data_IF_803468680893
#
_entry.id   IF_803468680893
#
_cell.length_a   1.000
_cell.length_b   1.000
_cell.length_c   1.000
_cell.angle_alpha   90.00
_cell.angle_beta   90.00
_cell.angle_gamma   90.00
#
_symmetry.space_group_name_H-M   'P 1'
#
loop_
_entity.id
_entity.type
_entity.pdbx_description
1 polymer ?
#
# COMPACT_ATOMS: atom_id res chain seq x y z
N UNK A 1 -6.87 -14.28 24.55
CA UNK A 1 -6.66 -13.69 23.05
C UNK A 1 -5.36 -14.01 22.05
N UNK A 2 -5.51 -14.74 21.16
CA UNK A 2 -4.62 -15.23 20.24
C UNK A 2 -3.94 -14.04 19.35
N UNK A 3 -2.30 -13.67 19.08
CA UNK A 3 -1.55 -12.76 18.56
C UNK A 3 -2.52 -12.53 17.14
N UNK A 4 -2.67 -13.43 16.16
CA UNK A 4 -4.11 -12.88 15.43
C UNK A 4 -5.21 -12.18 15.68
N UNK A 5 -5.86 -12.19 16.44
CA UNK A 5 -6.92 -11.83 16.83
C UNK A 5 -6.74 -10.33 17.50
N UNK A 6 -5.46 -10.52 17.80
CA UNK A 6 -4.71 -9.11 18.58
C UNK A 6 -4.15 -8.31 17.07
N UNK A 7 -3.71 -9.11 16.20
CA UNK A 7 -3.79 -8.53 15.14
C UNK A 7 -4.49 -7.62 14.48
N UNK A 8 -5.88 -8.31 14.64
CA UNK A 8 -7.32 -8.03 13.49
C UNK A 8 -7.98 -6.84 14.31
N UNK A 9 -7.96 -6.88 15.67
CA UNK A 9 -8.51 -5.71 16.42
C UNK A 9 -7.31 -4.09 16.84
N UNK A 10 -5.83 -4.54 16.32
CA UNK A 10 -5.09 -3.18 16.33
C UNK A 10 -5.27 -2.45 15.20
N UNK A 11 -5.50 -3.79 13.62
CA UNK A 11 -5.69 -2.98 12.52
C UNK A 11 -6.76 -2.06 11.96
N UNK A 12 -7.81 -2.71 12.93
CA UNK A 12 -9.08 -1.95 12.75
C UNK A 12 -8.84 -0.36 13.71
N UNK A 13 -7.94 -0.20 14.39
CA UNK A 13 -7.85 0.91 15.16
C UNK A 13 -6.80 1.62 14.48
N UNK A 14 -6.03 1.04 13.90
CA UNK A 14 -5.38 1.46 12.71
C UNK A 14 -5.96 2.42 11.30
N UNK A 15 -6.84 1.59 10.94
CA UNK A 15 -8.04 2.09 9.95
C UNK A 15 -8.70 3.52 10.35
N UNK A 16 -9.11 3.07 11.68
CA UNK A 16 -9.79 4.53 12.23
C UNK A 16 -8.92 5.98 12.50
N UNK A 17 -7.45 5.23 12.78
CA UNK A 17 -6.40 6.73 12.48
C UNK A 17 -6.29 6.95 11.15
N UNK A 18 -5.56 6.09 10.48
CA UNK A 18 -5.44 6.50 9.53
C UNK A 18 -6.51 7.41 8.41
N UNK A 19 -7.62 7.08 8.37
CA UNK A 19 -8.94 8.07 7.78
C UNK A 19 -9.02 8.88 8.31
N UNK A 20 -8.07 9.74 9.43
CA UNK A 20 -8.14 11.02 9.50
C UNK A 20 -7.02 11.45 9.16
N UNK A 21 -6.14 10.75 8.37
CA UNK A 21 -4.98 11.39 7.67
C UNK A 21 -4.81 12.64 7.14
N UNK A 22 -3.90 13.45 6.33
CA UNK A 22 -4.08 14.99 6.17
C UNK A 22 -4.24 14.76 4.66
N UNK A 23 -4.11 13.27 4.06
CA UNK A 23 -4.52 13.24 2.76
C UNK A 23 -5.92 13.57 2.27
N UNK A 24 -7.04 13.12 3.24
CA UNK A 24 -7.99 12.93 2.71
C UNK A 24 -8.61 14.32 3.36
N UNK A 25 -8.01 15.28 3.40
CA UNK A 25 -8.55 16.73 3.74
C UNK A 25 -7.78 17.48 2.20
N UNK A 26 -7.06 17.34 1.76
CA UNK A 26 -6.10 17.96 0.33
C UNK A 26 -7.53 18.14 -0.74
N UNK A 27 -7.58 19.49 -1.59
CA UNK A 27 -8.51 19.83 -2.62
C UNK A 27 -7.73 19.29 -3.95
N UNK A 28 -8.02 18.50 -4.48
CA UNK A 28 -7.83 18.03 -5.74
C UNK A 28 -9.19 18.19 -7.31
N UNK A 29 -9.39 19.80 -6.83
CA UNK A 29 -10.27 20.60 -7.31
C UNK A 29 -9.95 20.87 -8.78
N UNK A 30 -8.84 20.88 -9.49
CA UNK A 30 -7.91 21.36 -10.48
C UNK A 30 -8.05 19.59 -11.49
N UNK A 31 -7.33 20.16 -12.60
CA UNK A 31 -6.06 18.63 -13.31
C UNK A 31 -5.09 19.35 -12.87
N UNK A 32 -4.54 20.94 -12.77
CA UNK A 32 -3.34 20.89 -12.04
C UNK A 32 -2.58 20.00 -10.85
N UNK A 33 -3.49 20.38 -9.66
CA UNK A 33 -3.59 19.14 -8.42
C UNK A 33 -3.64 17.77 -8.96
N UNK A 34 -4.50 17.86 -9.33
CA UNK A 34 -4.86 16.23 -9.74
C UNK A 34 -3.38 15.63 -10.40
N UNK A 35 -2.80 16.23 -11.32
CA UNK A 35 -1.46 15.91 -12.19
C UNK A 35 -0.14 15.79 -10.94
N UNK A 36 -0.46 16.79 -10.43
CA UNK A 36 0.74 17.20 -9.55
C UNK A 36 0.64 15.76 -8.22
N UNK A 37 -0.71 15.69 -7.53
CA UNK A 37 -0.83 14.32 -6.91
C UNK A 37 -0.40 13.11 -7.84
N UNK A 38 -1.05 12.76 -9.29
CA UNK A 38 -0.59 11.25 -9.86
C UNK A 38 0.74 11.47 -9.85
N UNK A 39 1.49 12.62 -10.25
CA UNK A 39 2.88 12.50 -10.42
C UNK A 39 3.56 11.89 -9.49
N UNK A 40 3.64 12.87 -8.48
CA UNK A 40 4.24 11.65 -6.83
C UNK A 40 3.43 10.43 -6.37
N UNK A 41 2.25 10.45 -6.82
CA UNK A 41 1.86 9.01 -6.23
C UNK A 41 2.10 7.58 -7.19
N UNK A 42 2.72 8.14 -8.27
CA UNK A 42 3.30 6.86 -9.28
C UNK A 42 4.94 6.87 -8.24
N UNK A 43 5.19 7.53 -7.80
CA UNK A 43 6.59 7.13 -7.07
C UNK A 43 6.67 6.08 -5.97
N UNK A 44 5.22 5.90 -5.12
CA UNK A 44 4.83 5.32 -4.28
C UNK A 44 4.50 3.85 -5.27
N UNK A 45 3.91 4.31 -6.40
CA UNK A 45 3.45 2.76 -7.11
C UNK A 45 4.76 2.16 -7.76
N UNK A 46 5.52 3.04 -8.09
CA UNK A 46 7.14 1.73 -8.65
C UNK A 46 7.56 1.33 -7.44
N UNK A 47 7.50 2.10 -6.59
CA UNK A 47 7.96 1.64 -4.72
C UNK A 47 7.14 0.45 -4.88
N UNK A 48 6.17 0.10 -4.93
CA UNK A 48 4.95 -0.48 -4.40
C UNK A 48 5.64 -2.24 -5.38
N UNK A 49 5.54 -1.65 -6.75
CA UNK A 49 5.86 -2.93 -7.39
C UNK A 49 7.23 -3.64 -7.30
N UNK A 50 8.29 -2.89 -7.10
CA UNK A 50 9.28 -3.36 -6.69
C UNK A 50 9.36 -4.04 -5.17
N UNK A 51 8.44 -3.79 -4.33
CA UNK A 51 7.92 -4.46 -2.99
C UNK A 51 7.35 -6.02 -3.27
N UNK A 52 6.58 -5.67 -4.23
CA UNK A 52 5.69 -7.15 -4.23
C UNK A 52 6.82 -7.96 -5.20
N UNK A 53 7.69 -7.62 -6.15
CA UNK A 53 8.54 -8.23 -6.57
C UNK A 53 9.56 -8.89 -5.61
N UNK A 54 10.05 -7.90 -4.74
CA UNK A 54 11.48 -8.82 -3.56
C UNK A 54 10.15 -9.42 -2.65
N UNK A 55 8.93 -9.47 -2.63
CA UNK A 55 8.44 -10.45 -1.62
C UNK A 55 8.52 -11.68 -2.51
N UNK A 56 7.97 -11.99 -3.69
CA UNK A 56 8.15 -13.18 -4.50
C UNK A 56 9.88 -13.50 -3.90
N UNK A 57 10.60 -12.41 -4.50
CA UNK A 57 12.08 -13.61 -4.68
C UNK A 57 12.51 -14.25 -3.11
N UNK A 58 11.90 -13.03 -1.90
CA UNK A 58 12.53 -13.68 -0.33
C UNK A 58 11.71 -14.45 0.37
N UNK A 59 10.42 -14.67 -0.26
CA UNK A 59 9.48 -15.67 0.52
C UNK A 59 10.12 -17.12 0.62
N UNK A 60 9.81 -17.85 1.62
CA UNK A 60 10.35 -19.00 1.58
C UNK A 60 9.48 -20.35 1.82
N UNK A 61 8.83 -19.96 2.82
CA UNK A 61 7.47 -21.13 2.89
C UNK A 61 6.70 -21.24 2.03
N UNK A 62 6.14 -22.13 1.30
CA UNK A 62 5.26 -22.83 0.31
C UNK A 62 4.07 -22.23 0.19
N UNK A 63 3.33 -22.08 1.48
CA UNK A 63 2.05 -21.11 1.37
C UNK A 63 2.28 -19.88 1.38
N UNK A 64 2.87 -18.75 2.06
CA UNK A 64 3.30 -17.11 1.76
C UNK A 64 3.62 -17.31 0.31
N UNK A 65 4.78 -18.03 -0.44
CA UNK A 65 5.35 -18.20 -1.42
C UNK A 65 4.25 -18.24 -2.51
N UNK A 66 3.29 -19.01 -2.41
CA UNK A 66 2.56 -19.18 -3.38
C UNK A 66 1.24 -17.89 -2.99
N UNK A 67 0.93 -16.90 -1.82
CA UNK A 67 -0.05 -15.78 -1.43
C UNK A 67 0.99 -14.72 -2.31
N UNK A 68 2.32 -14.79 -2.33
CA UNK A 68 3.00 -13.96 -3.16
C UNK A 68 2.70 -13.71 -4.43
N UNK A 69 2.96 -15.16 -5.27
CA UNK A 69 2.59 -15.15 -6.55
C UNK A 69 1.49 -14.77 -7.17
N UNK A 70 0.42 -15.05 -6.25
CA UNK A 70 -0.92 -14.85 -6.32
C UNK A 70 -0.93 -13.07 -6.31
N UNK A 71 -0.65 -12.94 -5.65
CA UNK A 71 -0.85 -11.33 -5.22
C UNK A 71 0.40 -10.45 -6.28
N UNK A 72 1.48 -11.04 -6.58
CA UNK A 72 1.94 -10.53 -7.85
C UNK A 72 1.39 -10.42 -9.56
N UNK A 73 1.08 -11.38 -9.55
CA UNK A 73 -0.07 -11.97 -10.98
C UNK A 73 -1.08 -10.89 -10.78
N UNK A 74 -1.69 -10.29 -9.93
CA UNK A 74 -2.65 -9.37 -10.03
C UNK A 74 -2.32 -7.79 -9.96
N UNK A 75 -1.31 -7.28 -9.49
CA UNK A 75 -0.13 -6.66 -9.10
C UNK A 75 0.89 -6.10 -10.39
N UNK A 76 1.11 -6.84 -11.09
CA UNK A 76 2.50 -6.40 -11.89
C UNK A 76 2.16 -5.64 -13.32
N UNK A 77 2.41 -4.56 -13.28
CA UNK A 77 2.49 -3.56 -14.08
C UNK A 77 1.45 -2.75 -13.94
N UNK A 78 1.34 -2.53 -12.85
CA UNK A 78 0.06 -1.96 -12.14
C UNK A 78 0.87 -0.37 -12.46
N UNK A 79 1.77 -0.10 -11.89
CA UNK A 79 2.45 1.10 -11.89
C UNK A 79 2.90 1.09 -13.51
N UNK A 80 3.17 0.53 -14.39
CA UNK A 80 3.69 0.91 -15.82
C UNK A 80 2.36 1.41 -16.40
N UNK A 81 1.06 1.16 -16.30
CA UNK A 81 -0.26 1.42 -16.25
C UNK A 81 -0.58 2.93 -15.86
N UNK A 82 -0.21 3.41 -14.86
CA UNK A 82 -0.53 4.37 -14.13
C UNK A 82 0.34 5.50 -14.92
N UNK A 83 1.83 5.09 -14.98
CA UNK A 83 2.35 5.80 -15.58
C UNK A 83 2.42 6.36 -17.03
N UNK A 84 1.92 5.41 -17.68
CA UNK A 84 1.26 5.30 -19.06
C UNK A 84 -0.11 6.74 -19.62
N UNK A 85 -0.77 6.30 -18.61
CA UNK A 85 -1.54 7.25 -18.22
C UNK A 85 -1.73 8.79 -17.29
N UNK A 86 -0.14 9.48 -17.30
CA UNK A 86 -0.05 10.52 -16.39
C UNK A 86 0.58 11.59 -17.48
N UNK A 87 -0.13 12.61 -17.45
CA UNK A 87 0.13 14.01 -18.19
C UNK A 87 1.30 14.16 -17.66
N UNK A 88 2.26 14.81 -18.82
CA UNK A 88 3.24 15.11 -18.98
C UNK A 88 4.42 14.39 -18.39
N UNK A 89 5.18 13.50 -18.31
CA UNK A 89 6.13 12.67 -18.26
C UNK A 89 7.40 13.29 -17.38
N UNK A 90 7.44 14.41 -16.59
CA UNK A 90 8.33 15.18 -16.34
C UNK A 90 8.92 14.48 -14.88
N UNK A 91 10.21 14.12 -14.89
CA UNK A 91 10.54 13.30 -13.59
C UNK A 91 10.42 14.37 -12.66
N UNK A 92 9.88 13.94 -11.23
CA UNK A 92 9.56 14.33 -9.84
C UNK A 92 10.13 13.50 -9.34
N UNK A 93 10.52 14.28 -8.10
CA UNK A 93 11.42 13.45 -6.88
C UNK A 93 10.97 14.18 -5.33
N UNK A 94 11.03 13.35 -4.54
CA UNK A 94 10.32 13.56 -3.20
C UNK A 94 11.24 12.79 -2.28
N UNK A 95 12.86 13.23 -1.68
CA UNK A 95 13.71 12.40 -1.28
C UNK A 95 13.11 11.66 -0.07
N UNK A 96 12.24 12.49 0.63
CA UNK A 96 10.85 12.41 2.31
C UNK A 96 10.29 10.84 1.47
N UNK A 97 9.74 10.75 0.46
CA UNK A 97 8.73 10.51 0.33
C UNK A 97 9.08 9.17 -0.34
N UNK A 98 9.96 9.20 -1.23
CA UNK A 98 10.95 7.61 -1.87
C UNK A 98 11.68 7.31 -0.58
N UNK A 99 12.22 7.52 0.49
CA UNK A 99 13.00 6.58 1.71
C UNK A 99 11.19 6.45 2.27
N UNK A 100 10.90 6.90 2.37
CA UNK A 100 9.58 6.25 2.99
C UNK A 100 8.87 4.78 2.04
N UNK A 101 8.78 4.86 1.12
CA UNK A 101 8.35 3.63 0.21
C UNK A 101 9.38 2.89 0.31
N UNK A 102 10.75 3.51 -0.18
CA UNK A 102 12.09 2.19 -0.44
C UNK A 102 11.84 1.83 0.80
N UNK A 103 11.48 1.87 1.98
CA UNK A 103 11.74 0.96 3.34
C UNK A 103 10.77 -0.37 3.66
N UNK A 104 9.63 0.34 2.60
CA UNK A 104 8.87 -1.44 2.67
C UNK A 104 9.67 -2.33 1.61
N UNK A 105 10.27 -1.69 0.36
CA UNK A 105 11.12 -2.70 0.03
C UNK A 105 11.87 -3.64 0.53
N UNK A 106 12.79 -2.94 1.26
CA UNK A 106 13.58 -3.23 2.30
C UNK A 106 13.33 -4.45 2.88
N UNK A 107 12.24 -4.34 4.09
CA UNK A 107 11.47 -4.45 4.70
C UNK A 107 11.36 -6.19 4.07
N UNK A 108 10.95 -5.99 2.95
CA UNK A 108 10.34 -7.67 2.01
C UNK A 108 11.75 -8.06 2.28
N UNK A 109 12.85 -7.62 1.67
CA UNK A 109 13.68 -8.55 1.73
C UNK A 109 14.51 -9.11 3.18
N UNK A 110 14.23 -8.27 4.20
CA UNK A 110 14.58 -8.71 5.93
C UNK A 110 13.86 -9.31 6.27
N UNK A 111 12.45 -9.22 6.80
CA UNK A 111 11.75 -10.07 7.65
C UNK A 111 11.37 -11.12 7.45
N UNK A 112 10.67 -11.89 8.76
CA UNK A 112 10.17 -12.96 8.26
C UNK A 112 9.09 -12.80 7.35
N UNK A 113 8.68 -14.47 6.80
CA UNK A 113 7.19 -14.71 5.76
C UNK A 113 6.25 -14.05 6.55
N UNK A 114 5.96 -14.13 7.67
CA UNK A 114 4.69 -13.82 8.31
C UNK A 114 4.95 -12.28 8.50
N UNK A 115 5.75 -11.43 9.05
CA UNK A 115 5.96 -10.31 9.28
C UNK A 115 5.59 -9.34 7.79
N UNK A 116 6.02 -9.50 6.49
CA UNK A 116 6.27 -9.72 5.20
C UNK A 116 4.61 -9.64 5.12
N UNK A 117 3.62 -10.78 5.51
CA UNK A 117 2.24 -10.58 4.71
C UNK A 117 2.22 -9.66 6.17
N UNK A 118 1.92 -9.27 7.23
CA UNK A 118 1.43 -8.67 8.13
C UNK A 118 1.72 -7.58 7.24
N UNK A 119 2.73 -7.11 6.82
CA UNK A 119 2.85 -5.65 6.82
C UNK A 119 2.06 -5.36 4.96
N UNK A 120 2.40 -6.98 4.14
CA UNK A 120 1.16 -6.49 3.11
C UNK A 120 -0.10 -6.28 3.04
N UNK A 121 -0.54 -7.53 3.71
CA UNK A 121 -2.35 -7.65 3.70
C UNK A 121 -2.93 -6.83 4.77
N UNK A 122 -1.80 -6.58 6.00
CA UNK A 122 -2.55 -5.81 7.24
C UNK A 122 -2.31 -4.13 7.21
N UNK A 123 -1.40 -3.93 6.39
CA UNK A 123 -1.07 -2.09 6.69
C UNK A 123 -1.41 -1.84 5.44
N UNK A 124 -0.39 -2.19 4.06
CA UNK A 124 -0.52 -2.02 2.82
C UNK A 124 -1.98 -1.91 2.27
N UNK A 125 -2.42 -2.74 2.01
CA UNK A 125 -3.81 -3.41 1.43
C UNK A 125 -4.72 -2.59 1.69
N UNK A 126 -4.84 -3.06 3.49
CA UNK A 126 -5.58 -2.04 4.52
C UNK A 126 -5.94 -0.62 4.28
N UNK A 127 -4.65 -0.25 3.98
CA UNK A 127 -4.34 1.91 3.70
C UNK A 127 -4.94 1.78 2.41
N UNK A 128 -4.88 0.71 1.00
CA UNK A 128 -5.31 1.01 -0.27
C UNK A 128 -6.42 0.75 -0.17
N UNK A 129 -7.33 -0.33 0.46
CA UNK A 129 -8.62 0.21 0.48
C UNK A 129 -9.04 1.01 0.78
N UNK A 130 -8.99 1.90 1.90
CA UNK A 130 -9.08 2.94 2.76
C UNK A 130 -9.35 4.16 1.42
N UNK A 131 -7.71 4.25 1.05
CA UNK A 131 -7.18 5.03 0.28
C UNK A 131 -8.69 5.62 -0.87
N UNK A 132 -8.48 4.06 -2.06
CA UNK A 132 -8.84 4.04 -2.81
C UNK A 132 -10.57 4.51 -2.47
N UNK A 133 -11.07 4.08 -1.70
CA UNK A 133 -12.54 4.31 -1.21
C UNK A 133 -13.03 5.76 -1.34
N UNK A 134 -12.38 6.20 -0.78
CA UNK A 134 -12.77 7.64 -0.01
C UNK A 134 -11.64 8.42 -1.57
N UNK A 135 -11.30 8.61 -2.25
CA UNK A 135 -10.21 9.41 -3.34
C UNK A 135 -10.49 8.67 -4.69
N UNK A 136 -10.95 7.47 -5.63
CA UNK A 136 -10.62 6.89 -6.03
C UNK A 136 -11.73 7.61 -7.23
N UNK A 137 -13.10 7.82 -7.01
CA UNK A 137 -13.83 8.51 -7.68
C UNK A 137 -13.48 9.70 -8.06
N UNK A 138 -12.65 10.95 -7.35
CA UNK A 138 -11.94 11.77 -7.89
C UNK A 138 -11.04 12.05 -9.54
N UNK A 139 -11.18 10.61 -9.58
CA UNK A 139 -9.73 10.25 -10.46
C UNK A 139 -11.01 9.61 -12.05
N UNK A 140 -12.06 9.39 -11.42
CA UNK A 140 -13.15 8.56 -12.54
C UNK A 140 -13.24 9.32 -13.88
N UNK A 141 -13.38 10.61 -14.42
CA UNK A 141 -12.67 10.97 -15.57
C UNK A 141 -11.44 11.50 -15.99
N UNK A 142 -10.67 10.94 -15.28
CA UNK A 142 -9.06 11.34 -15.74
C UNK A 142 -8.55 9.90 -16.36
N UNK A 143 -7.74 10.40 -16.72
CA UNK A 143 -6.62 9.13 -17.89
C UNK A 143 -6.42 7.66 -16.92
N UNK A 144 -6.06 8.31 -16.10
CA UNK A 144 -6.25 7.04 -14.78
C UNK A 144 -7.47 6.47 -14.11
N UNK A 145 -8.48 7.09 -14.83
CA UNK A 145 -9.16 6.36 -14.08
C UNK A 145 -9.58 4.67 -14.42
N UNK A 146 -8.54 3.94 -14.85
CA UNK A 146 -8.68 2.56 -14.70
C UNK A 146 -8.17 2.17 -14.12
N UNK A 147 -6.75 2.27 -13.05
CA UNK A 147 -6.13 2.19 -12.00
C UNK A 147 -6.97 2.31 -10.97
N UNK A 148 -7.11 3.73 -10.90
CA UNK A 148 -8.25 3.74 -9.49
C UNK A 148 -9.81 2.97 -9.30
N UNK A 149 -10.22 2.56 -10.82
CA UNK A 149 -11.10 1.73 -10.63
C UNK A 149 -10.48 -0.16 -9.98
N UNK A 150 -9.54 -0.26 -10.72
CA UNK A 150 -9.15 -1.72 -10.32
C UNK A 150 -9.10 -1.96 -8.92
N UNK A 151 -8.33 -0.65 -8.30
CA UNK A 151 -7.77 -1.10 -7.10
C UNK A 151 -8.67 -1.19 -5.95
N UNK A 152 -10.05 -0.19 -6.50
CA UNK A 152 -11.10 -0.41 -5.35
C UNK A 152 -12.02 -1.96 -5.49
N UNK A 153 -11.68 -2.81 -6.11
CA UNK A 153 -12.33 -4.28 -6.17
C UNK A 153 -10.88 -5.07 -5.63
N UNK A 154 -9.88 -4.78 -6.18
CA UNK A 154 -8.69 -5.63 -5.54
C UNK A 154 -7.94 -5.40 -4.46
N UNK A 155 -7.90 -4.72 -4.02
CA UNK A 155 -7.22 -4.15 -2.79
C UNK A 155 -8.08 -4.79 -1.54
N UNK A 156 -9.33 -4.99 -1.15
CA UNK A 156 -10.12 -6.07 -0.15
C UNK A 156 -9.86 -7.27 0.18
N UNK A 157 -9.65 -7.83 -1.96
CA UNK A 157 -9.72 -9.07 -2.28
C UNK A 157 -7.96 -9.33 -1.24
N UNK A 158 -6.93 -8.86 -1.83
CA UNK A 158 -5.93 -9.01 -1.18
C UNK A 158 -5.67 -9.14 0.34
N UNK A 159 -6.49 -7.97 0.71
CA UNK A 159 -6.44 -7.92 2.55
C UNK A 159 -6.90 -8.84 2.88
N UNK A 160 -7.79 -9.83 2.27
CA UNK A 160 -8.40 -11.05 2.80
C UNK A 160 -7.91 -12.60 2.67
N UNK A 161 -6.96 -12.31 1.83
CA UNK A 161 -5.98 -13.28 1.22
C UNK A 161 -5.43 -13.28 2.39
N UNK A 162 -4.15 -12.68 2.43
CA UNK A 162 -3.19 -11.98 3.93
C UNK A 162 -4.35 -12.70 5.35
N UNK A 163 -5.38 -12.10 5.58
CA UNK A 163 -5.70 -12.72 7.02
C UNK A 163 -6.22 -14.34 7.01
N UNK A 164 -6.96 -14.26 5.80
CA UNK A 164 -7.16 -15.99 5.87
C UNK A 164 -5.78 -17.23 5.92
N UNK A 165 -4.95 -16.67 5.33
CA UNK A 165 -3.22 -17.38 5.54
C UNK A 165 -2.48 -18.07 7.10
N UNK A 166 -2.88 -15.86 7.89
CA UNK A 166 -2.28 -15.93 8.94
C UNK A 166 -3.06 -16.46 10.48
N UNK A 167 -4.76 -16.74 9.80
CA UNK A 167 -5.47 -17.42 10.49
C UNK A 167 -4.68 -19.19 10.22
N UNK A 168 -4.93 -19.54 9.61
CA UNK A 168 -4.81 -20.86 8.83
C UNK A 168 -3.06 -21.46 9.71
N UNK A 169 -2.31 -20.85 9.80
CA UNK A 169 -1.01 -21.01 10.13
C UNK A 169 -0.75 -20.85 11.63
N UNK A 170 -1.94 -20.26 12.00
CA UNK A 170 -1.74 -20.29 13.67
C UNK A 170 -0.39 -19.54 14.07
N UNK A 171 -0.12 -18.54 14.05
CA UNK A 171 1.45 -17.93 14.23
C UNK A 171 1.13 -17.31 15.75
N UNK A 172 2.06 -17.62 16.60
CA UNK A 172 2.22 -16.90 18.10
C UNK A 172 3.25 -16.23 18.10
N UNK A 173 3.90 -15.57 17.61
CA UNK A 173 5.11 -14.29 17.48
C UNK A 173 4.28 -12.88 17.43
N UNK A 174 4.77 -12.34 18.39
CA UNK A 174 4.86 -11.21 19.14
C UNK A 174 5.41 -10.05 18.00
N UNK A 175 6.62 -10.20 17.26
CA UNK A 175 7.25 -9.25 16.16
C UNK A 175 6.22 -9.04 15.08
N UNK A 176 5.22 -9.49 15.35
CA UNK A 176 3.71 -9.11 14.07
C UNK A 176 3.27 -8.08 14.50
N UNK A 177 3.04 -7.88 16.06
CA UNK A 177 2.47 -6.80 16.83
C UNK A 177 3.19 -5.50 15.84
N UNK A 178 4.58 -5.17 16.87
CA UNK A 178 5.64 -4.67 16.53
C UNK A 178 5.78 -4.16 14.87
N UNK A 179 5.86 -5.30 14.15
CA UNK A 179 6.01 -4.50 12.71
C UNK A 179 4.73 -4.23 11.98
N UNK A 180 3.85 -4.54 12.46
CA UNK A 180 2.13 -4.23 12.12
C UNK A 180 2.20 -2.49 12.38
N UNK A 181 2.42 -2.16 13.48
CA UNK A 181 2.72 -0.68 14.58
C UNK A 181 3.37 -0.37 13.29
N UNK A 182 4.57 -0.49 13.00
CA UNK A 182 5.74 0.43 12.59
C UNK A 182 5.05 0.42 11.18
N UNK A 183 4.89 -0.41 10.41
CA UNK A 183 4.10 -0.28 9.03
C UNK A 183 3.09 0.67 9.07
N UNK A 184 2.27 0.58 10.07
CA UNK A 184 1.24 2.19 9.80
C UNK A 184 1.85 3.12 10.15
N UNK A 185 2.58 3.33 11.32
CA UNK A 185 3.76 4.79 11.26
C UNK A 185 4.08 5.06 9.93
N UNK A 186 4.72 3.99 9.15
CA UNK A 186 5.47 4.44 7.72
C UNK A 186 4.40 4.71 6.98
N UNK A 187 3.13 4.29 6.63
CA UNK A 187 2.30 4.78 5.38
C UNK A 187 1.81 5.65 5.86
N UNK A 188 1.17 5.94 7.47
CA UNK A 188 0.70 7.44 7.30
C UNK A 188 1.74 8.93 7.15
N UNK A 189 2.67 8.03 7.66
CA UNK A 189 4.10 9.14 7.09
C UNK A 189 3.78 9.41 5.53
N UNK A 190 4.03 8.45 4.96
CA UNK A 190 3.73 8.30 3.37
C UNK A 190 3.22 9.57 2.75
N UNK A 191 1.79 8.66 3.22
CA UNK A 191 0.69 9.66 2.69
C UNK A 191 0.23 10.93 3.11
N UNK A 192 0.89 10.62 4.46
CA UNK A 192 1.03 12.42 5.21
C UNK A 192 1.78 13.27 3.96
N UNK A 193 3.08 12.67 3.86
CA UNK A 193 4.27 13.54 2.93
C UNK A 193 3.24 13.53 1.56
N UNK A 194 2.68 12.65 0.92
CA UNK A 194 2.09 13.15 -0.28
C UNK A 194 0.98 14.11 -0.40
N UNK A 195 0.15 14.55 1.03
CA UNK A 195 -0.47 15.05 0.95
C UNK A 195 0.26 16.89 0.97
N UNK A 196 1.46 16.60 1.77
CA UNK A 196 1.97 18.14 2.16
C UNK A 196 2.65 18.53 1.00
N UNK A 197 2.96 17.56 -0.24
CA UNK A 197 3.86 17.77 -1.34
C UNK A 197 3.37 18.09 -3.07
N UNK A 198 1.70 17.86 -2.64
CA UNK A 198 0.25 18.10 -3.51
C UNK A 198 -0.37 19.42 -3.15
N UNK A 199 -0.32 19.83 -1.81
CA UNK A 199 -0.64 21.01 -1.90
C UNK A 199 0.53 22.42 -1.65
N UNK A 200 1.46 22.11 -1.56
CA UNK A 200 2.97 22.68 -2.04
C UNK A 200 2.23 23.64 -3.36
#
# INVERSE_FOLDING_TARGET
MNIIDRLMLDNEQYKEQFKKNKLFKIKLDSTLRKNKFLKHFRLWSDAFQKMVLARVVFSETKEFQQLAWEHLTDEFGHNIELFQNLENNEETTDSIFEALGSWFTLKMMTLGDSERAVLVHLVIESCATIFYAKLGSIFFNHKAAKHFKTHMYLDPEHEQMGIALLKQININDASLLTIQKKGWDMIDALFTRLAEITQD
#
